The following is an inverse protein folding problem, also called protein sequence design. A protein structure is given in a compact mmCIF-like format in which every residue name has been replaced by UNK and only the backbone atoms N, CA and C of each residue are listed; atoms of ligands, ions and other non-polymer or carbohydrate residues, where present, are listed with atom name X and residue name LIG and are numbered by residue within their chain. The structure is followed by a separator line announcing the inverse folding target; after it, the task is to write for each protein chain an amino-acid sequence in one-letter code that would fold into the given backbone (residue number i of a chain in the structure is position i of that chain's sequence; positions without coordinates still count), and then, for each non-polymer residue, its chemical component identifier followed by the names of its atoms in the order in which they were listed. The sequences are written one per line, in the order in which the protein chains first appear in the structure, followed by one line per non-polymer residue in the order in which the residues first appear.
data_IF_329811758151
#
_entry.id   IF_329811758151
#
_cell.length_a   1.000
_cell.length_b   1.000
_cell.length_c   1.000
_cell.angle_alpha   90.00
_cell.angle_beta   90.00
_cell.angle_gamma   90.00
#
_symmetry.space_group_name_H-M   'P 1'
#
loop_
_entity.id
_entity.type
_entity.pdbx_description
1 polymer ?
#
# COMPACT_ATOMS: atom_id res chain seq x y z
N UNK A 1 -6.41 19.94 -5.46
CA UNK A 1 -6.33 18.63 -4.62
C UNK A 1 -6.34 19.27 -3.43
N UNK A 2 -5.31 20.13 -2.58
CA UNK A 2 -5.05 20.46 -0.99
C UNK A 2 -5.83 21.31 -1.04
N UNK A 3 -6.79 22.54 -1.85
CA UNK A 3 -7.42 23.04 -1.35
C UNK A 3 -9.10 22.91 -0.84
N UNK A 4 -9.10 21.43 -1.93
CA UNK A 4 -10.78 20.92 -1.92
C UNK A 4 -10.30 20.16 -0.47
N UNK A 5 -8.86 19.53 0.06
CA UNK A 5 -9.36 18.51 0.98
C UNK A 5 -9.30 18.90 2.34
N UNK A 6 -8.00 20.04 2.57
CA UNK A 6 -8.21 20.98 3.14
C UNK A 6 -9.23 20.81 4.42
N UNK A 7 -10.53 21.33 4.42
CA UNK A 7 -11.61 21.54 5.22
C UNK A 7 -12.09 20.21 5.53
N UNK A 8 -11.43 18.77 5.20
CA UNK A 8 -12.01 17.72 5.44
C UNK A 8 -10.94 17.03 6.50
N UNK A 9 -9.93 17.71 7.03
CA UNK A 9 -8.37 17.03 7.62
C UNK A 9 -9.40 17.82 8.92
N UNK A 10 -9.07 16.82 9.57
CA UNK A 10 -9.24 16.61 11.26
C UNK A 10 -8.05 15.75 12.00
N UNK A 11 -7.36 17.34 12.91
CA UNK A 11 -6.00 16.49 13.26
C UNK A 11 -6.07 16.15 14.76
N UNK A 12 -5.44 15.73 15.41
CA UNK A 12 -5.59 15.35 17.13
C UNK A 12 -4.60 14.61 17.78
N UNK A 13 -3.79 15.21 18.57
CA UNK A 13 -3.26 14.18 19.52
C UNK A 13 -3.65 13.16 20.21
N UNK A 14 -2.99 11.86 20.17
CA UNK A 14 -3.21 10.93 20.53
C UNK A 14 -2.67 11.01 22.39
N UNK A 15 -3.84 10.62 23.26
CA UNK A 15 -3.42 10.85 24.68
C UNK A 15 -2.05 10.44 25.27
N UNK A 16 -2.46 8.60 24.44
CA UNK A 16 -1.39 8.05 25.11
C UNK A 16 0.08 7.78 24.53
N UNK A 17 0.50 8.21 23.35
CA UNK A 17 1.13 8.31 23.23
C UNK A 17 2.22 10.16 22.44
N UNK A 18 1.34 10.46 22.92
CA UNK A 18 1.82 12.34 22.18
C UNK A 18 1.65 12.20 20.85
N UNK A 19 1.21 11.39 20.10
CA UNK A 19 1.87 11.48 18.57
C UNK A 19 0.34 12.38 17.75
N UNK A 20 0.60 13.14 17.06
CA UNK A 20 -0.27 13.96 16.24
C UNK A 20 -0.87 12.72 15.00
N UNK A 21 -1.94 13.42 14.78
CA UNK A 21 -2.87 11.97 14.46
C UNK A 21 -3.69 13.13 13.63
N UNK A 22 -3.75 12.95 12.07
CA UNK A 22 -4.67 13.36 10.97
C UNK A 22 -5.40 12.60 10.83
N UNK A 23 -6.74 12.81 10.15
CA UNK A 23 -8.14 11.70 9.29
C UNK A 23 -8.69 12.51 8.67
N UNK A 24 -8.69 12.33 7.16
CA UNK A 24 -9.19 13.31 6.26
C UNK A 24 -10.52 12.33 5.85
N UNK A 25 -11.89 12.78 5.85
CA UNK A 25 -13.23 12.43 5.48
C UNK A 25 -13.72 12.77 4.37
N UNK A 26 -12.71 13.17 3.38
CA UNK A 26 -13.37 13.91 1.61
C UNK A 26 -13.40 12.56 1.07
N UNK A 27 -12.73 11.64 1.23
CA UNK A 27 -13.32 10.31 0.01
C UNK A 27 -13.99 9.16 1.47
N UNK A 28 -15.09 9.16 1.31
CA UNK A 28 -15.69 8.01 2.15
C UNK A 28 -14.82 6.60 2.22
N UNK A 29 -14.25 6.15 1.30
CA UNK A 29 -13.37 5.14 0.82
C UNK A 29 -12.01 4.52 1.78
N UNK A 30 -12.07 6.00 2.58
CA UNK A 30 -10.21 5.90 3.43
C UNK A 30 -10.89 6.55 4.57
N UNK A 31 -12.00 7.04 4.98
CA UNK A 31 -12.52 7.97 6.09
C UNK A 31 -11.99 7.39 7.30
N UNK A 32 -11.66 6.10 7.65
CA UNK A 32 -11.33 5.68 8.30
C UNK A 32 -9.73 5.72 8.64
N UNK A 33 -8.84 5.94 7.93
CA UNK A 33 -7.94 5.84 7.96
C UNK A 33 -7.20 6.89 8.53
N UNK A 34 -5.73 6.87 9.09
CA UNK A 34 -5.69 7.39 10.00
C UNK A 34 -4.17 8.03 9.53
N UNK A 35 -3.48 9.01 9.65
CA UNK A 35 -1.92 9.45 9.25
C UNK A 35 -1.92 9.68 10.58
N UNK A 36 -0.20 9.55 11.28
CA UNK A 36 0.39 9.97 12.19
C UNK A 36 1.79 9.90 11.92
N UNK A 37 2.05 10.89 12.67
CA UNK A 37 3.84 11.24 13.12
C UNK A 37 3.96 11.23 14.38
N UNK A 38 5.49 11.30 14.88
CA UNK A 38 5.44 10.97 16.33
C UNK A 38 6.98 10.72 16.07
N UNK A 39 7.09 10.87 17.75
CA UNK A 39 9.11 11.28 17.64
C UNK A 39 9.71 10.80 19.16
N UNK A 40 10.60 9.99 19.07
CA UNK A 40 10.64 9.44 20.39
C UNK A 40 11.38 10.17 21.84
N UNK A 41 11.49 11.51 21.15
CA UNK A 41 11.26 12.48 22.27
C UNK A 41 9.91 12.84 22.73
N UNK A 42 9.78 12.77 24.14
CA UNK A 42 8.82 13.20 24.61
C UNK A 42 9.11 14.96 25.05
N UNK A 43 9.94 15.66 24.81
CA UNK A 43 9.84 17.06 25.81
C UNK A 43 9.94 17.42 23.88
N UNK A 44 8.51 17.84 23.27
CA UNK A 44 8.67 18.02 22.46
C UNK A 44 7.27 19.02 22.16
N UNK A 45 7.08 20.18 21.06
CA UNK A 45 6.45 20.95 20.91
C UNK A 45 5.59 20.67 19.15
N UNK A 46 4.53 21.16 19.31
CA UNK A 46 4.04 20.76 17.94
C UNK A 46 2.98 21.65 17.46
N UNK A 47 2.43 21.67 16.13
CA UNK A 47 1.77 22.42 15.42
C UNK A 47 1.20 21.77 14.32
N UNK A 48 -0.06 21.73 14.16
CA UNK A 48 -1.15 20.92 13.01
C UNK A 48 -1.49 22.16 11.68
N UNK A 49 -1.17 23.21 12.68
CA UNK A 49 -1.37 24.05 11.26
C UNK A 49 0.23 25.33 10.88
N UNK A 50 -0.11 24.59 9.33
CA UNK A 50 1.18 24.91 8.00
C UNK A 50 1.55 26.54 8.55
N UNK A 51 0.61 27.19 8.30
CA UNK A 51 1.02 28.79 8.49
C UNK A 51 1.71 28.92 9.99
N UNK A 52 1.40 29.01 10.89
CA UNK A 52 1.99 28.64 11.92
C UNK A 52 3.76 28.09 11.54
N UNK A 53 3.77 27.15 11.16
CA UNK A 53 4.77 26.05 10.88
C UNK A 53 5.75 26.91 9.89
N UNK A 54 5.44 26.85 8.31
CA UNK A 54 6.08 27.63 7.20
C UNK A 54 6.07 29.39 7.21
N UNK A 55 5.01 30.23 7.67
CA UNK A 55 4.84 31.56 7.88
C UNK A 55 3.81 31.31 6.30
N UNK A 56 3.41 33.23 6.29
CA UNK A 56 2.60 33.15 5.46
C UNK A 56 3.56 32.96 3.69
N UNK A 57 4.75 33.38 3.69
CA UNK A 57 5.18 33.96 2.56
C UNK A 57 6.49 32.69 2.84
N UNK A 58 7.19 32.16 3.72
CA UNK A 58 7.74 30.88 4.19
C UNK A 58 8.40 29.80 3.19
N UNK A 59 9.01 29.47 3.32
CA UNK A 59 9.28 28.15 2.61
C UNK A 59 10.18 26.79 3.21
N UNK A 60 9.84 25.68 3.05
CA UNK A 60 10.76 24.71 3.79
C UNK A 60 12.11 24.80 3.94
N UNK A 61 12.48 25.50 3.30
CA UNK A 61 14.28 25.64 3.47
C UNK A 61 14.34 26.87 4.33
N UNK A 62 13.79 27.44 4.76
CA UNK A 62 13.34 28.81 5.82
C UNK A 62 11.91 28.89 6.46
N UNK A 63 11.50 27.56 6.94
CA UNK A 63 10.80 27.78 8.01
C UNK A 63 10.61 28.56 9.72
N UNK A 64 9.27 29.27 9.07
CA UNK A 64 9.34 30.71 10.54
C UNK A 64 8.89 29.77 11.99
N UNK A 65 8.84 28.34 12.23
CA UNK A 65 8.66 27.60 12.93
C UNK A 65 10.26 28.00 13.75
N UNK A 66 11.38 28.14 13.20
CA UNK A 66 12.99 27.61 13.53
C UNK A 66 13.15 29.04 14.66
N UNK A 67 12.51 29.99 14.01
CA UNK A 67 12.47 31.22 15.07
C UNK A 67 11.79 31.53 16.07
N UNK A 68 11.12 30.19 16.82
CA UNK A 68 10.22 29.96 17.65
C UNK A 68 10.82 28.88 18.86
N UNK A 69 10.90 29.49 20.42
CA UNK A 69 11.30 28.16 21.15
C UNK A 69 10.09 27.36 20.93
N UNK A 70 8.64 27.35 21.30
CA UNK A 70 8.25 26.39 20.94
C UNK A 70 7.23 26.84 20.22
N UNK A 71 6.25 25.73 19.27
CA UNK A 71 5.45 25.61 18.88
C UNK A 71 4.03 25.35 19.82
N UNK A 72 3.03 26.34 19.38
CA UNK A 72 1.29 26.45 19.75
C UNK A 72 0.62 25.22 20.49
N UNK A 73 0.93 23.99 20.14
CA UNK A 73 -0.05 23.19 20.50
C UNK A 73 -1.28 22.76 19.78
N UNK A 74 -1.61 24.05 18.17
CA UNK A 74 -2.60 23.70 17.68
C UNK A 74 -3.11 22.45 16.73
N UNK A 75 -4.01 21.98 17.11
CA UNK A 75 -4.91 20.82 16.45
C UNK A 75 -5.91 21.04 15.71
N UNK A 76 -6.80 20.06 15.57
CA UNK A 76 -8.23 20.20 15.03
C UNK A 76 -8.81 20.42 13.57
N UNK A 77 -9.81 21.14 13.62
CA UNK A 77 -10.28 21.16 12.35
C UNK A 77 -10.17 22.94 11.92
N UNK A 78 -10.50 23.43 10.35
CA UNK A 78 -10.10 24.64 9.52
C UNK A 78 -8.98 25.26 9.74
N UNK A 79 -7.61 24.50 10.19
CA UNK A 79 -6.44 24.66 10.05
C UNK A 79 -5.90 24.60 8.41
N UNK A 80 -4.77 25.32 8.00
CA UNK A 80 -4.05 24.79 6.76
C UNK A 80 -3.26 23.25 7.18
N UNK A 81 -4.23 22.25 6.95
CA UNK A 81 -3.63 21.30 7.82
C UNK A 81 -2.12 20.69 7.76
N UNK A 82 -1.11 20.12 8.56
CA UNK A 82 0.21 19.70 8.55
C UNK A 82 0.49 19.08 9.77
N UNK A 83 1.08 17.93 9.64
CA UNK A 83 1.75 17.14 10.98
C UNK A 83 3.31 17.79 10.93
N UNK A 84 3.14 19.03 12.79
CA UNK A 84 4.63 19.25 12.63
C UNK A 84 5.01 19.05 14.16
N UNK A 85 6.86 18.81 14.28
CA UNK A 85 6.95 18.34 15.75
C UNK A 85 8.46 18.92 15.69
N UNK A 86 8.45 19.59 16.92
CA UNK A 86 9.67 20.99 17.34
C UNK A 86 9.83 19.72 18.66
N UNK A 87 11.64 19.81 18.20
CA UNK A 87 12.17 18.93 19.06
C UNK A 87 13.42 19.76 19.74
N UNK A 88 14.10 20.34 20.87
CA UNK A 88 14.88 20.97 21.79
C UNK A 88 16.45 20.08 21.70
N UNK A 89 17.38 20.15 20.71
CA UNK A 89 18.70 19.15 21.18
C UNK A 89 19.95 20.16 21.77
N UNK A 90 20.39 19.79 22.81
CA UNK A 90 21.64 20.41 23.32
C UNK A 90 22.48 19.43 23.05
N UNK A 91 23.75 20.00 22.72
CA UNK A 91 24.95 18.57 22.34
C UNK A 91 26.55 19.56 22.99
N UNK A 92 26.75 18.90 24.12
CA UNK A 92 28.21 19.49 24.29
C UNK A 92 29.38 19.18 23.27
N UNK A 93 30.06 19.42 22.96
CA UNK A 93 31.57 18.80 21.79
C UNK A 93 31.73 17.74 21.76
N UNK A 94 31.70 16.94 20.69
CA UNK A 94 32.18 15.65 20.77
C UNK A 94 30.41 14.81 21.08
N UNK A 95 29.75 14.85 21.87
CA UNK A 95 28.27 14.50 21.94
C UNK A 95 27.23 14.43 20.33
N UNK A 96 26.99 12.74 20.57
CA UNK A 96 26.08 12.75 19.28
C UNK A 96 24.42 12.08 19.86
N UNK A 97 23.60 12.35 19.43
CA UNK A 97 21.71 11.95 20.03
C UNK A 97 21.35 11.12 18.73
N UNK A 98 20.40 10.64 18.99
CA UNK A 98 20.26 10.02 17.92
C UNK A 98 18.04 10.12 18.04
N UNK A 99 17.33 11.06 17.02
CA UNK A 99 16.21 11.11 16.66
C UNK A 99 15.86 10.19 16.25
N UNK A 100 14.48 9.63 16.43
CA UNK A 100 13.49 8.83 15.35
C UNK A 100 12.29 9.63 15.48
N UNK A 101 11.97 10.15 14.06
CA UNK A 101 10.90 10.41 13.71
C UNK A 101 9.84 8.92 13.04
N UNK A 102 8.92 8.93 13.29
CA UNK A 102 7.85 7.68 13.30
C UNK A 102 6.41 8.85 11.68
N UNK A 103 6.59 8.55 10.91
CA UNK A 103 5.44 8.73 10.30
C UNK A 103 4.65 7.48 9.11
N UNK A 104 3.39 7.57 9.27
CA UNK A 104 2.68 6.22 8.59
C UNK A 104 1.27 6.88 8.68
N UNK A 105 0.56 5.50 8.28
CA UNK A 105 -0.83 5.65 8.09
C UNK A 105 -1.41 3.64 8.73
N UNK A 106 -2.61 4.40 9.85
CA UNK A 106 -3.05 2.90 9.93
C UNK A 106 -4.67 2.96 9.45
N UNK A 107 -5.22 1.47 9.17
CA UNK A 107 -6.39 0.72 8.56
C UNK A 107 -7.32 1.77 10.01
N UNK A 108 -7.21 2.46 10.47
CA UNK A 108 -7.94 2.94 11.71
C UNK A 108 -7.16 3.34 12.68
N UNK A 109 -8.11 3.90 13.73
CA UNK A 109 -7.23 4.07 14.99
C UNK A 109 -6.72 3.59 16.18
N UNK A 110 -7.01 2.30 15.67
CA UNK A 110 -6.30 1.09 16.65
C UNK A 110 -5.16 0.37 16.03
N UNK A 111 -5.01 0.55 14.39
CA UNK A 111 -3.92 0.06 13.70
C UNK A 111 -2.92 0.91 13.84
N UNK A 112 -3.12 2.21 13.91
CA UNK A 112 -2.14 3.45 13.81
C UNK A 112 -1.49 3.75 15.21
N UNK A 113 -2.42 3.29 16.35
CA UNK A 113 -1.36 2.89 17.62
C UNK A 113 -0.89 2.24 17.68
N UNK A 114 -0.81 1.18 17.10
CA UNK A 114 -0.19 -0.61 16.99
C UNK A 114 1.37 -0.26 16.55
N UNK A 115 1.26 0.60 15.27
CA UNK A 115 2.12 0.54 14.37
C UNK A 115 2.96 1.87 15.43
N UNK A 116 2.83 3.20 15.81
CA UNK A 116 3.41 3.57 16.61
C UNK A 116 4.05 3.05 17.73
N UNK A 117 3.16 2.23 18.29
CA UNK A 117 3.97 1.50 19.50
C UNK A 117 5.14 0.65 19.12
N UNK A 118 4.80 -0.28 17.80
CA UNK A 118 5.89 -1.39 17.02
C UNK A 118 6.74 -0.70 16.99
N UNK A 119 7.13 0.55 16.54
CA UNK A 119 8.08 1.63 15.90
C UNK A 119 8.79 2.88 16.55
N UNK A 120 8.31 2.35 18.51
CA UNK A 120 8.84 3.63 19.18
C UNK A 120 10.58 3.78 19.65
N UNK A 121 10.91 4.29 19.35
CA UNK A 121 12.41 4.83 20.32
C UNK A 121 13.53 3.96 19.13
N UNK A 122 14.85 4.22 19.23
CA UNK A 122 15.94 3.89 18.58
C UNK A 122 16.03 2.28 18.13
N UNK A 123 15.57 1.42 19.30
CA UNK A 123 15.70 0.22 18.96
C UNK A 123 14.75 -0.20 18.27
N UNK A 124 14.08 -0.30 18.11
CA UNK A 124 12.20 -0.51 17.20
C UNK A 124 13.38 0.12 15.65
N UNK A 125 13.43 1.32 15.39
CA UNK A 125 13.78 2.32 14.04
C UNK A 125 14.93 0.95 13.55
N UNK A 126 16.34 0.84 14.61
CA UNK A 126 17.18 0.23 14.03
C UNK A 126 16.62 -1.47 13.79
N UNK A 127 15.83 -2.00 14.31
CA UNK A 127 15.18 -3.41 13.95
C UNK A 127 14.65 -3.54 12.55
N UNK A 128 13.53 -2.93 12.52
CA UNK A 128 12.95 -2.10 11.06
C UNK A 128 14.16 -2.17 9.71
N UNK A 129 15.11 -1.21 10.29
CA UNK A 129 16.26 -1.13 9.11
C UNK A 129 16.53 -2.56 8.80
N UNK A 130 16.77 -3.29 9.98
CA UNK A 130 18.05 -4.69 9.34
C UNK A 130 16.77 -5.64 8.96
N UNK A 131 15.61 -5.48 9.75
CA UNK A 131 14.56 -6.35 9.11
C UNK A 131 14.08 -5.95 6.94
N UNK A 132 14.10 -4.80 7.22
CA UNK A 132 14.12 -4.42 5.94
C UNK A 132 15.12 -4.80 4.71
N UNK A 133 16.58 -4.64 5.27
CA UNK A 133 17.95 -5.29 4.69
C UNK A 133 17.68 -6.76 4.33
N UNK A 134 17.32 -7.55 5.35
CA UNK A 134 17.32 -8.83 5.86
C UNK A 134 16.46 -9.92 4.73
N UNK A 135 15.35 -8.67 4.17
CA UNK A 135 13.57 -9.06 3.02
C UNK A 135 14.46 -8.67 1.73
N UNK A 136 15.02 -7.75 1.42
CA UNK A 136 15.59 -7.80 0.35
C UNK A 136 16.65 -8.35 -0.63
N UNK A 137 17.33 -8.35 0.56
CA UNK A 137 18.82 -9.60 0.53
C UNK A 137 18.22 -11.10 0.23
N UNK A 138 17.26 -11.92 1.04
CA UNK A 138 16.63 -12.83 0.64
C UNK A 138 16.10 -12.66 -0.10
N UNK A 139 14.95 -11.88 -0.70
CA UNK A 139 13.84 -11.21 -2.05
C UNK A 139 14.69 -11.56 -3.45
N UNK A 140 15.72 -10.83 -3.19
CA UNK A 140 16.51 -10.42 -4.53
C UNK A 140 17.62 -11.62 -4.99
N UNK A 141 18.05 -12.07 -3.64
CA UNK A 141 19.19 -13.21 -3.72
C UNK A 141 18.40 -14.70 -4.39
N UNK A 142 17.13 -14.87 -3.90
CA UNK A 142 16.30 -15.82 -4.87
C UNK A 142 16.35 -16.77 -5.75
N UNK A 143 16.66 -15.70 -6.90
CA UNK A 143 17.23 -16.50 -8.43
C UNK A 143 18.87 -15.39 -8.98
N UNK A 144 19.74 -16.21 -9.31
CA UNK A 144 21.00 -16.15 -9.96
C UNK A 144 21.91 -16.46 -10.35
N UNK A 145 21.79 -15.72 -11.86
CA UNK A 145 22.49 -15.92 -12.57
C UNK A 145 23.47 -15.48 -13.12
N UNK A 146 24.68 -15.74 -13.94
CA UNK A 146 25.61 -15.35 -14.48
C UNK A 146 26.00 -15.77 -16.01
N UNK A 147 25.97 -14.66 -16.64
CA UNK A 147 25.44 -15.27 -18.12
C UNK A 147 26.98 -13.81 -18.99
N UNK A 148 27.55 -14.15 -20.39
CA UNK A 148 28.48 -13.38 -20.92
C UNK A 148 27.94 -11.83 -21.13
N UNK A 149 26.95 -11.56 -20.49
CA UNK A 149 26.36 -9.87 -20.86
C UNK A 149 25.48 -9.62 -19.49
N UNK A 150 26.70 -8.84 -18.69
CA UNK A 150 26.54 -8.01 -17.50
C UNK A 150 25.14 -7.94 -17.51
N UNK A 151 24.83 -7.26 -18.15
CA UNK A 151 23.28 -6.12 -18.40
C UNK A 151 22.33 -7.13 -18.11
N UNK A 152 22.36 -8.39 -18.43
CA UNK A 152 21.46 -9.28 -18.30
C UNK A 152 21.18 -9.57 -17.06
N UNK A 153 22.79 -9.61 -16.58
CA UNK A 153 22.88 -10.26 -14.93
C UNK A 153 22.61 -9.22 -14.17
N UNK A 154 23.04 -7.57 -14.72
CA UNK A 154 21.97 -6.88 -13.67
C UNK A 154 20.50 -7.02 -13.35
N UNK A 155 19.95 -7.04 -14.45
CA UNK A 155 18.09 -6.88 -14.68
C UNK A 155 18.14 -8.35 -13.79
N UNK A 156 18.46 -9.36 -14.59
CA UNK A 156 17.73 -10.86 -13.56
C UNK A 156 18.24 -10.88 -12.44
N UNK A 157 19.25 -10.20 -12.03
CA UNK A 157 19.86 -10.69 -10.66
C UNK A 157 19.58 -9.18 -9.54
N UNK A 158 17.77 -9.08 -9.40
CA UNK A 158 16.94 -8.58 -8.47
C UNK A 158 16.38 -7.11 -8.58
N UNK A 159 17.03 -6.31 -10.09
CA UNK A 159 16.13 -5.85 -10.59
C UNK A 159 14.76 -5.52 -11.10
N UNK A 160 14.17 -6.74 -11.98
CA UNK A 160 13.43 -7.23 -12.35
C UNK A 160 12.27 -7.44 -11.29
N UNK A 161 12.52 -8.34 -10.38
CA UNK A 161 12.03 -8.40 -9.20
C UNK A 161 11.49 -7.45 -8.00
N UNK A 162 12.78 -6.83 -8.27
CA UNK A 162 12.57 -5.22 -7.18
C UNK A 162 11.41 -4.43 -7.97
N UNK A 163 11.39 -4.39 -9.57
CA UNK A 163 9.83 -3.27 -10.11
C UNK A 163 9.02 -4.26 -10.04
N UNK A 164 8.82 -5.13 -9.97
CA UNK A 164 7.73 -6.20 -9.94
C UNK A 164 6.68 -6.01 -8.62
N UNK A 165 7.72 -5.87 -7.54
CA UNK A 165 7.34 -6.15 -6.12
C UNK A 165 6.54 -4.93 -5.65
N UNK A 166 7.99 -3.53 -6.28
CA UNK A 166 7.38 -2.37 -5.62
C UNK A 166 6.63 -1.42 -6.58
N UNK A 167 6.68 -1.60 -8.19
CA UNK A 167 5.78 -0.64 -8.55
C UNK A 167 4.55 -1.68 -9.32
N UNK A 168 4.18 -2.72 -9.20
CA UNK A 168 3.52 -3.54 -10.03
C UNK A 168 2.11 -3.97 -8.99
N UNK A 169 3.04 -5.17 -7.68
CA UNK A 169 2.53 -5.41 -6.29
C UNK A 169 2.10 -4.70 -5.55
N UNK A 170 2.70 -3.51 -4.78
CA UNK A 170 2.30 -2.66 -4.04
C UNK A 170 2.14 -1.10 -4.62
N UNK A 171 2.72 -1.23 -5.14
CA UNK A 171 2.30 0.58 -5.62
C UNK A 171 1.60 0.84 -6.46
N UNK A 172 1.06 -0.55 -7.37
CA UNK A 172 0.38 -0.52 -8.20
C UNK A 172 -0.14 0.37 -9.49
N UNK A 173 1.14 0.62 -9.68
CA UNK A 173 1.63 1.49 -10.79
C UNK A 173 2.56 1.43 -11.39
N UNK A 174 2.16 1.86 -13.03
CA UNK A 174 2.91 1.93 -14.06
C UNK A 174 2.93 2.91 -14.39
N UNK A 175 3.50 3.39 -15.96
CA UNK A 175 3.88 4.39 -17.18
C UNK A 175 2.17 5.16 -17.48
N UNK A 176 1.32 3.38 -17.88
CA UNK A 176 0.35 3.68 -18.63
C UNK A 176 -0.93 3.59 -17.22
N UNK A 177 -0.47 2.76 -16.28
CA UNK A 177 -1.62 2.93 -14.77
C UNK A 177 -0.76 3.13 -14.01
N UNK A 178 -1.84 4.82 -13.21
CA UNK A 178 -1.09 5.17 -12.17
C UNK A 178 -1.89 5.06 -11.15
N UNK A 179 -3.50 4.78 -11.64
CA UNK A 179 -5.04 4.85 -10.73
C UNK A 179 -4.82 4.06 -9.68
N UNK A 180 -3.78 3.20 -9.59
CA UNK A 180 -3.42 2.51 -8.13
C UNK A 180 -4.52 0.87 -8.39
N UNK A 181 -5.25 0.93 -9.50
CA UNK A 181 -6.27 -0.54 -10.00
C UNK A 181 -5.43 -1.58 -9.95
N UNK A 182 -6.17 -2.77 -9.49
CA UNK A 182 -5.56 -3.93 -9.88
C UNK A 182 -5.98 -4.09 -11.17
N UNK A 183 -5.70 -4.61 -12.14
CA UNK A 183 -5.60 -5.59 -13.74
C UNK A 183 -5.77 -6.95 -12.84
N UNK A 184 -6.89 -8.22 -13.81
CA UNK A 184 -7.21 -9.14 -13.48
C UNK A 184 -5.67 -9.99 -14.14
N UNK A 185 -5.55 -9.76 -15.70
CA UNK A 185 -4.35 -9.88 -16.12
C UNK A 185 -3.03 -9.30 -16.03
N UNK A 186 -3.19 -8.45 -15.64
CA UNK A 186 -1.48 -7.52 -15.13
C UNK A 186 -1.40 -8.01 -13.97
N UNK A 187 -1.99 -7.94 -12.73
CA UNK A 187 -1.37 -9.02 -11.65
C UNK A 187 -1.16 -10.31 -11.15
N UNK A 188 -1.98 -10.85 -12.16
CA UNK A 188 -1.66 -12.59 -12.45
C UNK A 188 -0.24 -12.77 -13.20
N UNK A 189 -0.14 -11.73 -14.25
CA UNK A 189 0.98 -12.03 -15.25
C UNK A 189 2.25 -11.64 -13.91
N UNK A 190 2.10 -10.18 -13.58
CA UNK A 190 3.35 -9.36 -12.71
C UNK A 190 3.56 -10.59 -11.41
N UNK A 191 2.64 -11.68 -10.68
CA UNK A 191 2.64 -12.36 -9.79
C UNK A 191 3.23 -13.10 -10.14
N UNK A 192 2.99 -13.81 -11.23
CA UNK A 192 3.44 -15.14 -11.90
C UNK A 192 5.52 -15.19 -11.74
N UNK A 193 5.91 -14.14 -12.38
CA UNK A 193 7.61 -13.47 -12.16
C UNK A 193 8.33 -13.67 -10.72
N UNK A 194 7.30 -13.63 -9.62
CA UNK A 194 7.49 -13.95 -8.52
C UNK A 194 7.36 -15.02 -8.20
N UNK A 195 7.08 -16.18 -8.38
CA UNK A 195 7.05 -17.68 -8.32
C UNK A 195 8.32 -18.40 -7.72
N UNK A 196 9.53 -17.78 -7.54
CA UNK A 196 10.35 -18.25 -7.41
C UNK A 196 10.97 -17.31 -5.87
N UNK A 197 10.89 -16.14 -6.09
CA UNK A 197 11.30 -15.15 -5.27
C UNK A 197 10.01 -15.13 -3.61
N UNK A 198 9.17 -15.27 -4.41
CA UNK A 198 8.18 -14.62 -3.28
C UNK A 198 6.37 -15.42 -3.48
N UNK A 199 6.57 -17.03 -3.40
CA UNK A 199 5.55 -17.86 -4.06
C UNK A 199 4.08 -17.20 -3.07
N UNK A 200 4.03 -17.24 -1.65
CA UNK A 200 2.89 -16.27 -1.21
C UNK A 200 2.44 -14.84 -1.81
N UNK A 201 2.95 -14.41 -2.26
CA UNK A 201 2.29 -13.14 -3.05
C UNK A 201 1.49 -13.61 -4.17
N UNK A 202 2.56 -14.55 -5.15
CA UNK A 202 1.71 -15.24 -6.40
C UNK A 202 0.19 -16.21 -5.55
N UNK A 203 0.15 -16.94 -4.64
CA UNK A 203 -0.81 -17.60 -4.38
C UNK A 203 -1.90 -16.67 -4.00
N UNK A 204 -2.17 -15.42 -3.00
CA UNK A 204 -2.35 -14.68 -2.42
C UNK A 204 -3.02 -14.30 -3.57
N UNK A 205 -2.38 -13.60 -4.62
CA UNK A 205 -3.12 -13.40 -6.20
C UNK A 205 -4.08 -13.82 -6.87
N UNK A 206 -3.31 -14.99 -7.16
CA UNK A 206 -4.11 -16.04 -7.50
C UNK A 206 -5.84 -16.06 -6.48
N UNK A 207 -6.42 -16.43 -5.35
CA UNK A 207 -7.56 -16.20 -4.92
C UNK A 207 -7.97 -14.92 -4.63
N UNK A 208 -7.29 -14.10 -4.92
CA UNK A 208 -7.81 -12.87 -5.13
C UNK A 208 -8.56 -12.14 -6.37
N UNK A 209 -8.02 -12.88 -7.52
CA UNK A 209 -8.55 -12.75 -8.63
C UNK A 209 -9.51 -13.73 -8.83
N UNK A 210 -9.74 -15.10 -8.12
CA UNK A 210 -10.60 -16.02 -8.53
C UNK A 210 -12.26 -15.19 -7.82
N UNK A 211 -11.50 -14.58 -6.68
CA UNK A 211 -13.00 -14.22 -5.88
C UNK A 211 -13.13 -12.43 -6.60
N UNK A 212 -12.78 -12.24 -8.12
CA UNK A 212 -12.96 -10.85 -9.53
C UNK A 212 -13.77 -12.27 -10.59
N UNK A 213 -13.98 -13.45 -10.45
CA UNK A 213 -14.66 -14.12 -11.55
C UNK A 213 -16.15 -13.88 -11.35
N UNK A 214 -17.45 -13.47 -12.08
CA UNK A 214 -18.26 -13.59 -11.84
C UNK A 214 -19.37 -14.85 -12.41
N UNK A 215 -20.74 -15.57 -11.92
CA UNK A 215 -21.22 -16.18 -11.91
C UNK A 215 -21.03 -17.28 -12.92
N UNK A 216 -21.12 -16.32 -14.10
CA UNK A 216 -21.22 -16.76 -15.78
C UNK A 216 -20.19 -16.76 -16.08
N UNK A 217 -18.96 -16.90 -15.25
CA UNK A 217 -17.47 -17.38 -16.01
C UNK A 217 -16.53 -16.21 -16.30
N UNK A 218 -17.02 -15.03 -16.97
CA UNK A 218 -16.00 -14.00 -16.82
C UNK A 218 -15.69 -13.68 -15.87
N UNK A 219 -15.34 -12.15 -15.72
CA UNK A 219 -14.00 -11.48 -14.68
C UNK A 219 -14.39 -9.57 -14.59
N UNK A 220 -14.04 -9.61 -13.97
CA UNK A 220 -14.05 -7.90 -13.53
C UNK A 220 -12.49 -7.90 -13.58
N UNK A 221 -12.21 -7.28 -15.13
CA UNK A 221 -11.27 -6.58 -16.12
C UNK A 221 -10.01 -5.81 -15.30
N UNK A 222 -11.05 -5.06 -14.66
CA UNK A 222 -9.41 -4.41 -13.45
C UNK A 222 -10.66 -3.73 -12.20
N UNK A 223 -10.06 -3.48 -11.19
CA UNK A 223 -10.94 -2.38 -9.85
C UNK A 223 -10.29 -2.08 -8.92
N UNK A 224 -10.72 -1.12 -8.85
CA UNK A 224 -9.90 -0.30 -7.12
C UNK A 224 -10.11 -0.81 -6.00
N UNK A 225 -9.46 -1.25 -5.21
CA UNK A 225 -8.85 -1.29 -3.84
C UNK A 225 -9.06 -0.53 -3.09
N UNK A 226 -9.97 -0.20 -2.09
CA UNK A 226 -10.68 -1.08 -1.21
C UNK A 226 -11.51 -1.40 -1.78
N UNK A 227 -12.60 -0.64 -1.91
CA UNK A 227 -14.44 -1.04 -2.81
C UNK A 227 -14.35 -2.09 -3.41
N UNK A 228 -13.48 -2.40 -4.49
CA UNK A 228 -13.75 -2.70 -5.82
C UNK A 228 -14.50 -2.24 -6.90
N UNK A 229 -15.10 -1.14 -6.90
CA UNK A 229 -15.53 -0.63 -7.93
C UNK A 229 -14.22 -0.93 -9.36
N UNK A 230 -14.60 -1.16 -10.64
CA UNK A 230 -14.13 -1.64 -11.59
C UNK A 230 -14.99 -1.87 -13.07
N UNK A 231 -14.41 -2.62 -13.60
CA UNK A 231 -14.84 -2.87 -15.19
C UNK A 231 -15.13 -4.14 -15.04
N UNK A 232 -15.98 -4.61 -15.94
CA UNK A 232 -16.32 -5.57 -16.30
C UNK A 232 -16.61 -5.74 -18.03
N UNK A 233 -15.98 -6.74 -18.81
CA UNK A 233 -15.72 -6.55 -20.15
C UNK A 233 -15.78 -7.64 -20.92
N UNK A 234 -15.54 -7.83 -22.40
CA UNK A 234 -16.08 -9.46 -22.77
C UNK A 234 -14.64 -9.76 -23.02
N UNK A 235 -13.43 -8.94 -22.64
CA UNK A 235 -11.69 -9.42 -23.35
C UNK A 235 -11.55 -11.06 -22.93
N UNK A 236 -11.82 -12.07 -23.74
CA UNK A 236 -11.75 -13.34 -23.71
C UNK A 236 -10.22 -14.50 -23.19
N UNK A 237 -9.14 -13.26 -23.51
CA UNK A 237 -8.05 -13.65 -22.68
C UNK A 237 -8.42 -13.87 -21.39
N UNK A 238 -8.81 -12.65 -20.72
CA UNK A 238 -8.76 -12.57 -18.86
C UNK A 238 -9.46 -13.88 -18.51
N UNK A 239 -10.39 -14.57 -19.18
CA UNK A 239 -10.17 -15.77 -18.62
C UNK A 239 -9.24 -17.02 -18.30
N UNK A 240 -8.51 -17.00 -19.15
CA UNK A 240 -7.06 -18.04 -19.41
C UNK A 240 -6.49 -17.67 -17.98
N UNK A 241 -5.87 -16.21 -17.93
CA UNK A 241 -5.05 -15.72 -16.57
C UNK A 241 -5.12 -16.66 -15.69
N UNK A 242 -6.01 -17.08 -15.32
CA UNK A 242 -6.07 -17.72 -13.55
C UNK A 242 -6.14 -18.90 -13.82
N UNK A 243 -6.44 -19.70 -14.48
CA UNK A 243 -5.88 -21.15 -14.70
C UNK A 243 -4.06 -21.57 -15.10
N UNK A 244 -4.11 -20.00 -16.17
CA UNK A 244 -2.62 -20.15 -16.40
C UNK A 244 -1.34 -20.02 -14.98
N UNK A 245 -2.00 -19.10 -14.33
CA UNK A 245 -1.02 -18.82 -13.33
C UNK A 245 -1.33 -19.78 -12.19
N UNK A 246 -2.76 -20.59 -12.14
CA UNK A 246 -2.51 -21.64 -10.91
C UNK A 246 -1.96 -22.73 -11.32
N UNK A 247 -1.87 -22.96 -12.56
CA UNK A 247 -0.99 -23.92 -13.37
C UNK A 247 0.30 -23.65 -12.97
N UNK A 248 0.90 -22.49 -13.66
CA UNK A 248 2.59 -22.20 -13.45
C UNK A 248 2.59 -22.35 -11.43
N UNK A 249 2.22 -21.88 -10.54
CA UNK A 249 2.29 -21.99 -9.14
C UNK A 249 2.40 -23.66 -9.24
N UNK A 250 1.10 -24.02 -9.34
CA UNK A 250 1.49 -25.88 -8.68
C UNK A 250 2.68 -26.46 -9.74
N UNK A 251 3.07 -26.32 -10.92
CA UNK A 251 3.82 -26.73 -11.56
C UNK A 251 5.77 -26.42 -10.62
N UNK A 252 5.52 -24.98 -10.60
CA UNK A 252 7.16 -25.01 -10.00
C UNK A 252 7.18 -25.40 -8.39
N UNK A 253 6.07 -25.31 -7.55
CA UNK A 253 6.09 -25.64 -6.10
C UNK A 253 5.51 -26.63 -5.65
N UNK A 254 4.77 -27.46 -6.71
CA UNK A 254 4.17 -28.76 -6.07
C UNK A 254 3.06 -28.66 -5.01
N UNK A 255 3.04 -27.74 -4.87
CA UNK A 255 1.81 -26.77 -3.84
C UNK A 255 0.46 -27.30 -4.61
N UNK A 256 -0.39 -28.27 -4.53
CA UNK A 256 -1.63 -28.37 -5.09
C UNK A 256 -2.80 -27.98 -4.30
N UNK A 257 -2.50 -27.53 -2.70
CA UNK A 257 -3.47 -27.34 -1.61
C UNK A 257 -3.94 -25.72 -2.32
N UNK A 258 -3.41 -24.96 -3.00
CA UNK A 258 -4.07 -24.10 -3.39
C UNK A 258 -5.26 -24.03 -4.39
N UNK A 259 -5.58 -25.52 -4.78
CA UNK A 259 -6.55 -26.06 -5.61
C UNK A 259 -7.96 -26.09 -4.81
N UNK A 260 -7.80 -26.53 -3.93
CA UNK A 260 -8.55 -26.68 -2.61
C UNK A 260 -9.41 -24.88 -1.88
N UNK A 261 -8.37 -23.86 -1.72
CA UNK A 261 -9.00 -22.93 -1.40
C UNK A 261 -10.14 -22.51 -2.18
N UNK A 262 -11.01 -21.72 -1.22
CA UNK A 262 -12.22 -21.21 -1.32
C UNK A 262 -12.54 -19.83 -1.65
N UNK A 263 -12.48 -19.04 -3.08
CA UNK A 263 -13.63 -17.73 -2.97
C UNK A 263 -15.04 -17.27 -3.62
N UNK A 264 -15.01 -16.62 -3.28
CA UNK A 264 -16.76 -15.97 -3.41
C UNK A 264 -16.69 -15.77 -5.17
N UNK A 265 -17.62 -15.82 -5.83
CA UNK A 265 -17.91 -15.48 -7.16
C UNK A 265 -18.17 -13.76 -6.85
N UNK A 266 -18.55 -12.94 -7.58
CA UNK A 266 -19.08 -11.54 -7.89
C UNK A 266 -20.33 -11.88 -8.69
N UNK A 267 -21.69 -10.98 -8.03
CA UNK A 267 -22.67 -10.54 -8.21
C UNK A 267 -22.76 -9.31 -9.41
N UNK A 268 -23.02 -9.48 -10.70
CA UNK A 268 -23.59 -7.99 -11.40
C UNK A 268 -24.49 -8.11 -12.43
N UNK A 269 -24.76 -7.50 -13.59
CA UNK A 269 -25.80 -7.67 -14.35
C UNK A 269 -24.41 -8.17 -15.51
N UNK A 270 -25.03 -9.14 -16.53
CA UNK A 270 -24.18 -9.26 -17.26
C UNK A 270 -23.75 -7.93 -18.23
N UNK A 271 -23.01 -7.63 -19.18
CA UNK A 271 -22.37 -6.98 -20.45
C UNK A 271 -23.73 -7.09 -21.28
N UNK A 272 -23.94 -6.26 -21.71
CA UNK A 272 -25.44 -6.09 -22.85
C UNK A 272 -24.88 -6.39 -24.41
N UNK A 273 -25.64 -7.30 -24.66
CA UNK A 273 -25.18 -7.38 -26.64
C UNK A 273 -24.50 -6.05 -27.16
N UNK A 274 -24.90 -4.72 -27.06
CA UNK A 274 -24.68 -3.77 -27.44
C UNK A 274 -23.97 -2.72 -26.71
N UNK A 275 -23.15 -3.44 -25.66
CA UNK A 275 -22.15 -2.52 -24.55
C UNK A 275 -20.65 -3.83 -24.86
N UNK A 276 -19.61 -3.04 -25.12
CA UNK A 276 -18.32 -3.51 -24.46
C UNK A 276 -17.77 -4.08 -23.58
N UNK A 277 -18.38 -2.83 -22.35
CA UNK A 277 -17.89 -2.96 -20.83
C UNK A 277 -19.04 -2.02 -20.26
N UNK A 278 -18.82 -1.81 -18.51
CA UNK A 278 -19.23 -1.55 -17.53
C UNK A 278 -18.81 -1.56 -16.54
N UNK A 279 -18.56 0.37 -16.15
CA UNK A 279 -18.04 0.09 -14.46
C UNK A 279 -18.99 0.44 -14.04
N UNK A 280 -18.72 -0.22 -12.85
CA UNK A 280 -19.54 -0.52 -11.43
C UNK A 280 -19.04 -1.27 -9.97
N UNK A 281 -19.82 -1.51 -8.90
CA UNK A 281 -19.54 -1.76 -7.85
C UNK A 281 -20.29 -3.17 -7.84
N UNK A 282 -19.67 -3.61 -8.60
CA UNK A 282 -20.23 -5.63 -8.11
C UNK A 282 -20.57 -6.13 -6.76
N UNK A 283 -21.44 -6.69 -6.72
CA UNK A 283 -21.47 -7.67 -4.89
C UNK A 283 -20.74 -8.84 -4.54
N UNK A 284 -19.70 -9.33 -3.47
CA UNK A 284 -19.51 -10.67 -3.73
C UNK A 284 -21.04 -11.28 -2.87
N UNK A 285 -20.98 -12.47 -4.04
CA UNK A 285 -21.87 -13.67 -3.89
C UNK A 285 -21.69 -14.15 -2.37
N UNK A 286 -23.14 -14.91 -1.78
CA UNK A 286 -22.57 -16.02 -0.96
C UNK A 286 -22.05 -17.33 -1.49
N UNK A 287 -22.12 -17.55 -2.89
CA UNK A 287 -21.53 -18.76 -3.69
C UNK A 287 -20.17 -18.94 -3.80
N UNK A 288 -19.45 -19.59 -2.88
CA UNK A 288 -18.40 -20.08 -2.92
C UNK A 288 -17.44 -21.71 -3.85
N UNK A 289 -16.62 -21.05 -4.50
CA UNK A 289 -15.94 -22.24 -5.08
C UNK A 289 -14.51 -22.27 -4.93
N UNK A 290 -14.19 -23.40 -4.84
CA UNK A 290 -12.71 -23.73 -4.86
C UNK A 290 -11.95 -23.52 -6.14
N UNK A 291 -10.58 -22.96 -5.98
CA UNK A 291 -9.81 -22.79 -7.14
C UNK A 291 -10.07 -23.34 -8.59
N UNK A 292 -10.18 -24.60 -8.07
CA UNK A 292 -9.98 -25.27 -9.38
C UNK A 292 -11.34 -25.43 -9.98
N UNK A 293 -12.61 -25.32 -9.12
CA UNK A 293 -13.78 -24.95 -10.15
C UNK A 293 -13.99 -23.59 -10.94
N UNK A 294 -13.21 -22.42 -10.00
CA UNK A 294 -13.04 -21.25 -10.64
C UNK A 294 -11.80 -20.91 -11.79
N UNK A 295 -10.90 -22.20 -11.87
CA UNK A 295 -10.04 -22.43 -13.33
C UNK A 295 -11.10 -22.92 -14.45
N UNK A 296 -12.44 -23.59 -14.26
CA UNK A 296 -12.85 -25.02 -15.51
C UNK A 296 -13.93 -24.12 -15.73
N UNK A 297 -14.77 -23.13 -14.97
CA UNK A 297 -15.58 -22.37 -15.02
C UNK A 297 -15.66 -21.25 -16.31
#
# INVERSE_FOLDING_TARGET
QRASNAPYVVTEVDPGSGALLARNCYAAEFSRRVAFLDCSERQRSFTCDRLEFLGRNGSQADPLCMDRARLSGRVGAGLDPCLAMQVMVDLADGQSRELVFSFGSGMDLTDARTLIHRFQGVGAARAALAGVWAYWNRTLGAVHVRTPEPSLDFLANGWLVYQTLAARMWGRSGFYQSGGAFGFRDQLQDAMALVHAEPALLRQQIVRSAGRQFREGDVQHWWHPPMGRGVRTRISDDYLWLPYAVSRYVGALADTGVLDERAPFLEGRPVKPDEESYYDLPLASEETATIYEHCVR
#
